data_IF_580285597184
#
_entry.id   IF_580285597184
#
_cell.length_a   1.000
_cell.length_b   1.000
_cell.length_c   1.000
_cell.angle_alpha   90.00
_cell.angle_beta   90.00
_cell.angle_gamma   90.00
#
_symmetry.space_group_name_H-M   'P 1'
#
loop_
_entity.id
_entity.type
_entity.pdbx_description
1 polymer ?
#
# COMPACT_ATOMS: atom_id res chain seq x y z
N UNK A 1 16.60 37.49 -29.95
CA UNK A 1 15.10 36.54 -29.45
C UNK A 1 15.23 36.06 -28.28
N UNK A 2 13.92 37.10 -27.69
CA UNK A 2 13.89 36.91 -25.99
C UNK A 2 13.35 35.77 -26.01
N UNK A 3 13.42 35.34 -25.07
CA UNK A 3 13.24 33.62 -24.67
C UNK A 3 11.95 34.24 -24.06
N UNK A 4 10.49 33.92 -24.19
CA UNK A 4 9.34 34.31 -23.68
C UNK A 4 9.28 33.36 -22.12
N UNK A 5 9.48 34.03 -21.43
CA UNK A 5 9.88 32.92 -20.22
C UNK A 5 7.74 32.69 -20.16
N UNK A 6 7.51 31.51 -20.05
CA UNK A 6 6.15 31.05 -19.96
C UNK A 6 5.80 31.05 -18.30
N UNK A 7 5.16 32.35 -17.99
CA UNK A 7 4.61 32.05 -16.20
C UNK A 7 3.75 30.83 -16.31
N UNK A 8 4.36 30.19 -15.30
CA UNK A 8 3.91 29.01 -15.05
C UNK A 8 2.43 29.82 -14.19
N UNK A 9 1.20 29.24 -14.59
CA UNK A 9 0.39 30.00 -13.98
C UNK A 9 0.26 28.78 -12.32
N UNK A 10 0.77 29.81 -10.90
CA UNK A 10 1.15 29.70 -9.90
C UNK A 10 -0.36 29.12 -9.45
N UNK A 11 -0.64 28.11 -9.72
CA UNK A 11 -2.04 27.31 -9.19
C UNK A 11 -1.39 26.51 -8.30
N UNK A 12 -2.49 27.10 -6.74
CA UNK A 12 -2.12 26.86 -5.61
C UNK A 12 -1.81 25.07 -5.26
N UNK A 13 -0.99 24.50 -5.01
CA UNK A 13 -0.65 23.42 -5.03
C UNK A 13 -1.38 22.38 -4.35
N UNK A 14 -1.64 23.20 -3.32
CA UNK A 14 -3.05 22.44 -2.48
C UNK A 14 -4.06 22.58 -2.81
N UNK A 15 -4.57 23.24 -4.23
CA UNK A 15 -6.14 22.66 -5.02
C UNK A 15 -5.66 21.48 -5.63
N UNK A 16 -4.57 21.11 -6.21
CA UNK A 16 -4.48 20.45 -7.66
C UNK A 16 -4.02 18.58 -6.63
N UNK A 17 -3.51 19.00 -5.71
CA UNK A 17 -3.90 17.71 -5.04
C UNK A 17 -4.94 17.39 -4.32
N UNK A 18 -5.41 18.34 -3.78
CA UNK A 18 -7.29 18.17 -3.59
C UNK A 18 -7.99 17.62 -4.77
N UNK A 19 -7.85 18.16 -5.87
CA UNK A 19 -8.12 17.63 -6.96
C UNK A 19 -7.99 16.01 -7.47
N UNK A 20 -6.44 15.67 -7.34
CA UNK A 20 -6.16 14.05 -7.38
C UNK A 20 -7.13 13.14 -6.98
N UNK A 21 -6.99 13.75 -5.51
CA UNK A 21 -8.12 12.58 -4.04
C UNK A 21 -9.22 12.98 -4.11
N UNK A 22 -9.90 13.93 -5.18
CA UNK A 22 -11.12 13.98 -5.43
C UNK A 22 -11.97 13.00 -6.81
N UNK A 23 -10.42 13.73 -7.52
CA UNK A 23 -10.68 12.44 -9.21
C UNK A 23 -10.77 10.81 -8.69
N UNK A 24 -9.82 10.48 -7.44
CA UNK A 24 -9.77 9.21 -7.24
C UNK A 24 -11.30 8.67 -6.63
N UNK A 25 -11.70 9.46 -5.97
CA UNK A 25 -12.95 9.27 -5.30
C UNK A 25 -14.31 9.26 -6.09
N UNK A 26 -14.21 10.26 -6.46
CA UNK A 26 -15.49 9.77 -7.29
C UNK A 26 -15.31 9.08 -8.97
N UNK A 27 -14.23 8.67 -9.02
CA UNK A 27 -13.86 7.40 -10.36
C UNK A 27 -14.40 6.27 -9.52
N UNK A 28 -14.07 6.27 -8.08
CA UNK A 28 -14.31 4.91 -7.74
C UNK A 28 -16.26 4.48 -7.38
N UNK A 29 -16.81 5.95 -7.56
CA UNK A 29 -18.07 5.57 -7.44
C UNK A 29 -18.83 5.67 -8.53
N UNK A 30 -18.01 6.35 -9.44
CA UNK A 30 -19.02 6.43 -11.16
C UNK A 30 -18.43 4.64 -11.47
N UNK A 31 -17.51 3.88 -10.98
CA UNK A 31 -17.23 2.81 -11.51
C UNK A 31 -17.99 1.57 -10.73
N UNK A 32 -18.05 1.91 -9.65
CA UNK A 32 -19.10 1.33 -8.37
C UNK A 32 -20.94 1.16 -9.22
N UNK A 33 -21.41 2.59 -9.86
CA UNK A 33 -22.19 2.34 -10.27
C UNK A 33 -22.29 1.95 -11.97
N UNK A 34 -21.39 1.52 -12.58
CA UNK A 34 -21.39 1.21 -13.83
C UNK A 34 -21.54 -0.34 -13.38
N UNK A 35 -20.60 -0.53 -12.57
CA UNK A 35 -20.67 -2.28 -11.85
C UNK A 35 -21.79 -3.04 -11.62
N UNK A 36 -22.55 -1.97 -10.87
CA UNK A 36 -24.02 -2.29 -10.15
C UNK A 36 -25.10 -2.52 -11.55
N UNK A 37 -24.65 -1.46 -12.43
CA UNK A 37 -25.78 -1.51 -13.39
C UNK A 37 -25.89 -2.87 -14.53
N UNK A 38 -24.17 -3.03 -15.03
CA UNK A 38 -24.00 -3.66 -16.17
C UNK A 38 -24.15 -5.48 -15.25
N UNK A 39 -24.16 -5.63 -14.18
CA UNK A 39 -23.91 -6.79 -13.16
C UNK A 39 -25.15 -7.61 -13.30
N UNK A 40 -26.18 -6.39 -12.74
CA UNK A 40 -27.38 -7.13 -12.33
C UNK A 40 -27.89 -6.98 -10.95
N UNK A 41 -27.31 -7.13 -10.11
CA UNK A 41 -26.64 -7.30 -8.79
C UNK A 41 -28.00 -6.52 -7.96
N UNK A 42 -29.09 -5.81 -8.39
CA UNK A 42 -29.63 -4.79 -7.64
C UNK A 42 -29.97 -5.63 -6.26
N UNK A 43 -29.88 -4.96 -5.00
CA UNK A 43 -29.89 -5.21 -3.93
C UNK A 43 -28.72 -6.48 -3.24
N UNK A 44 -27.92 -6.98 -4.03
CA UNK A 44 -26.56 -7.65 -3.04
C UNK A 44 -25.53 -6.93 -3.00
N UNK A 45 -25.28 -5.88 -3.03
CA UNK A 45 -23.74 -4.46 -3.12
C UNK A 45 -24.50 -4.34 -1.58
N UNK A 46 -25.61 -3.92 -0.81
CA UNK A 46 -25.83 -3.25 0.17
C UNK A 46 -25.64 -4.76 1.04
N UNK A 47 -26.02 -6.02 1.04
CA UNK A 47 -25.49 -7.42 1.92
C UNK A 47 -24.28 -7.39 1.73
N UNK A 48 -23.32 -7.03 0.59
CA UNK A 48 -22.16 -7.63 0.51
C UNK A 48 -21.29 -6.28 1.34
N UNK A 49 -21.23 -5.08 1.29
CA UNK A 49 -21.24 -4.12 2.06
C UNK A 49 -20.91 -4.30 3.49
N UNK A 50 -22.09 -4.67 4.02
CA UNK A 50 -22.43 -5.01 5.26
C UNK A 50 -21.57 -6.30 5.46
N UNK A 51 -21.27 -7.35 4.87
CA UNK A 51 -20.48 -8.43 5.28
C UNK A 51 -18.84 -8.11 5.24
N UNK A 52 -18.76 -6.85 4.29
CA UNK A 52 -17.66 -6.26 4.43
C UNK A 52 -17.34 -5.53 5.56
N UNK A 53 -18.21 -5.22 6.27
CA UNK A 53 -18.10 -3.97 7.54
C UNK A 53 -18.16 -4.75 8.82
N UNK A 54 -19.27 -6.26 8.83
CA UNK A 54 -18.89 -7.21 9.56
C UNK A 54 -17.96 -8.03 9.93
N UNK A 55 -16.89 -7.93 9.13
CA UNK A 55 -15.87 -9.22 8.91
C UNK A 55 -14.55 -8.33 9.68
N UNK A 56 -13.57 -9.07 10.69
CA UNK A 56 -12.99 -8.61 10.91
C UNK A 56 -11.50 -8.87 10.09
N UNK A 57 -11.79 -9.82 9.02
CA UNK A 57 -10.71 -9.59 7.75
C UNK A 57 -9.44 -8.99 8.18
N UNK A 58 -9.12 -10.47 8.52
CA UNK A 58 -6.99 -10.24 8.73
C UNK A 58 -6.50 -10.69 7.16
N UNK A 59 -5.50 -10.36 7.11
CA UNK A 59 -4.63 -10.55 5.62
C UNK A 59 -4.47 -11.72 5.14
N UNK A 60 -4.53 -12.45 4.56
CA UNK A 60 -5.34 -11.75 3.21
C UNK A 60 -6.70 -11.65 3.12
N UNK A 61 -8.02 -11.50 3.24
CA UNK A 61 -9.23 -11.41 3.13
C UNK A 61 -9.87 -10.79 1.67
N UNK A 62 -9.64 -11.69 0.78
CA UNK A 62 -10.46 -11.42 -0.20
C UNK A 62 -11.86 -10.59 -0.56
N UNK A 63 -12.03 -9.17 -0.43
CA UNK A 63 -13.23 -8.70 -0.65
C UNK A 63 -14.61 -9.11 -1.45
N UNK A 64 -13.74 -9.12 -2.96
CA UNK A 64 -14.55 -10.27 -4.09
C UNK A 64 -15.12 -11.22 -3.68
N UNK A 65 -14.35 -11.96 -2.95
CA UNK A 65 -15.10 -13.58 -1.80
C UNK A 65 -15.98 -13.27 -1.03
N UNK A 66 -15.77 -11.99 -0.13
CA UNK A 66 -16.28 -11.92 1.01
C UNK A 66 -17.55 -10.93 0.49
N UNK A 67 -18.01 -10.25 -0.43
CA UNK A 67 -18.81 -9.24 -0.45
C UNK A 67 -19.41 -8.76 -1.60
N UNK A 68 -18.66 -9.71 -2.90
CA UNK A 68 -18.76 -8.92 -4.16
C UNK A 68 -17.80 -7.84 -4.72
N UNK A 69 -17.33 -7.85 -5.73
CA UNK A 69 -16.62 -6.75 -6.64
C UNK A 69 -17.35 -5.63 -6.11
N UNK A 70 -18.74 -5.09 -6.68
CA UNK A 70 -19.49 -4.01 -6.71
C UNK A 70 -19.08 -3.41 -5.34
N UNK A 71 -19.69 -4.37 -4.13
CA UNK A 71 -19.44 -3.86 -2.88
C UNK A 71 -18.10 -3.74 -2.46
N UNK A 72 -16.97 -4.10 -2.65
CA UNK A 72 -15.46 -3.61 -2.50
C UNK A 72 -15.47 -2.05 -3.50
N UNK A 73 -15.81 -2.23 -4.06
CA UNK A 73 -15.68 -0.97 -5.47
C UNK A 73 -16.44 -0.03 -4.44
N UNK A 74 -17.54 0.07 -3.75
CA UNK A 74 -18.49 0.92 -3.08
C UNK A 74 -17.86 1.21 -1.92
N UNK A 75 -16.98 0.40 -1.22
CA UNK A 75 -16.32 0.30 0.35
C UNK A 75 -15.23 1.63 -0.34
N UNK A 76 -14.21 1.28 -1.23
CA UNK A 76 -13.21 1.75 -1.41
C UNK A 76 -13.82 3.64 -2.01
N UNK A 77 -14.96 3.54 -2.59
CA UNK A 77 -15.56 5.26 -2.88
C UNK A 77 -16.16 5.85 -1.75
N UNK A 78 -16.82 5.03 -0.82
CA UNK A 78 -16.73 5.24 0.37
C UNK A 78 -15.91 5.91 1.43
N UNK A 79 -14.51 5.54 1.46
CA UNK A 79 -13.23 5.69 2.23
C UNK A 79 -12.69 6.34 1.79
N UNK A 80 -12.29 6.64 0.20
CA UNK A 80 -11.58 7.89 -0.29
C UNK A 80 -12.17 8.99 -0.55
N UNK A 81 -13.57 9.24 -0.35
CA UNK A 81 -14.79 10.14 -0.47
C UNK A 81 -14.33 10.83 1.15
N UNK A 82 -14.47 9.84 2.29
CA UNK A 82 -14.23 10.05 3.54
C UNK A 82 -13.01 11.22 3.61
N UNK A 83 -11.88 10.19 3.14
CA UNK A 83 -10.47 10.80 3.26
C UNK A 83 -10.41 12.44 2.62
N UNK A 84 -11.13 12.66 1.36
CA UNK A 84 -10.58 13.67 1.02
C UNK A 84 -12.20 14.90 1.18
N UNK A 85 -13.12 14.69 2.10
CA UNK A 85 -13.95 15.41 2.63
C UNK A 85 -12.79 16.05 3.84
N UNK A 86 -12.33 15.04 4.61
CA UNK A 86 -11.29 15.44 5.64
C UNK A 86 -10.20 16.56 5.06
N UNK A 87 -9.25 15.89 4.06
CA UNK A 87 -8.39 17.21 3.31
C UNK A 87 -9.02 18.62 3.34
N UNK A 88 -10.49 18.18 2.71
CA UNK A 88 -10.82 19.83 2.70
C UNK A 88 -11.43 20.58 3.95
N UNK A 89 -12.03 19.81 4.88
CA UNK A 89 -12.60 20.42 5.96
C UNK A 89 -11.28 20.64 6.59
N UNK A 90 -10.09 19.91 7.16
CA UNK A 90 -9.14 20.32 7.93
C UNK A 90 -8.27 21.27 6.81
N UNK A 91 -8.21 21.92 5.56
CA UNK A 91 -7.59 22.22 4.96
C UNK A 91 -6.25 21.71 5.06
N UNK A 92 -5.82 20.71 5.34
CA UNK A 92 -4.49 19.59 5.28
C UNK A 92 -3.95 20.36 3.83
N UNK A 93 -2.45 20.83 3.73
CA UNK A 93 -1.41 20.55 3.23
C UNK A 93 -1.64 19.10 2.46
N UNK A 94 -1.54 18.65 1.22
CA UNK A 94 -0.97 17.45 0.55
C UNK A 94 0.48 17.89 0.14
N UNK A 95 0.77 16.73 0.76
CA UNK A 95 2.11 16.91 0.97
C UNK A 95 2.62 15.14 -0.49
N UNK A 96 3.30 14.46 -0.52
CA UNK A 96 3.97 13.20 -1.12
C UNK A 96 3.30 12.25 0.55
N UNK A 97 3.43 12.21 1.95
CA UNK A 97 3.01 11.92 2.54
C UNK A 97 1.42 11.68 2.43
N UNK A 98 0.68 12.86 2.55
CA UNK A 98 -0.75 12.19 2.67
C UNK A 98 -1.09 11.68 1.53
N UNK A 99 -0.54 12.24 0.46
CA UNK A 99 -0.74 11.43 -1.28
C UNK A 99 -0.96 9.94 -0.72
N UNK A 100 0.37 9.85 -0.57
CA UNK A 100 0.38 7.95 0.07
C UNK A 100 -0.42 7.24 0.70
N UNK A 101 -0.77 8.25 1.70
CA UNK A 101 -1.33 7.64 3.00
C UNK A 101 -3.14 7.78 2.17
N UNK A 102 -3.54 8.47 1.34
CA UNK A 102 -4.85 8.39 0.29
C UNK A 102 -5.08 6.71 -0.52
N UNK A 103 -3.56 6.72 -0.96
CA UNK A 103 -4.15 5.75 -1.65
C UNK A 103 -3.97 4.08 -1.11
N UNK A 104 -3.03 4.29 0.27
CA UNK A 104 -3.09 2.81 0.84
C UNK A 104 -4.51 2.76 1.89
N UNK A 105 -5.17 4.33 2.21
CA UNK A 105 -6.49 3.97 2.48
C UNK A 105 -7.16 3.16 1.15
N UNK A 106 -7.46 3.38 -0.23
CA UNK A 106 -8.20 3.69 -1.24
C UNK A 106 -7.86 1.76 -1.27
N UNK A 107 -6.25 1.87 -1.59
CA UNK A 107 -5.49 0.25 -1.93
C UNK A 107 -6.31 -0.91 -0.89
N UNK A 108 -6.42 -0.61 0.20
CA UNK A 108 -6.73 -1.45 1.75
C UNK A 108 -8.23 -1.73 1.44
N UNK A 109 -9.02 -1.35 1.14
CA UNK A 109 -10.66 -1.44 1.10
C UNK A 109 -11.21 -2.13 0.09
N UNK A 110 -10.13 -2.87 -0.62
CA UNK A 110 -10.17 -4.68 -1.18
C UNK A 110 -9.95 -5.76 -0.91
N UNK A 111 -8.92 -5.18 0.77
CA UNK A 111 -9.00 -6.15 1.82
C UNK A 111 -8.39 -5.90 2.91
N UNK A 112 -9.03 -6.10 4.05
CA UNK A 112 -8.85 -5.45 5.68
C UNK A 112 -9.41 -4.18 6.05
N UNK A 113 -9.83 -3.43 5.20
CA UNK A 113 -10.10 -2.15 5.61
C UNK A 113 -11.69 -1.63 4.80
N UNK A 114 -12.65 -1.07 5.91
CA UNK A 114 -13.96 -0.79 5.34
C UNK A 114 -13.91 0.54 6.16
N UNK A 115 -14.90 1.27 5.62
CA UNK A 115 -15.88 2.20 6.31
C UNK A 115 -16.08 2.32 7.86
N UNK A 116 -16.25 1.31 8.42
CA UNK A 116 -16.31 0.97 9.89
C UNK A 116 -15.34 1.19 10.42
N UNK A 117 -14.01 0.04 10.35
CA UNK A 117 -12.83 0.33 10.93
C UNK A 117 -11.97 0.93 10.69
N UNK A 118 -11.94 1.96 9.37
CA UNK A 118 -10.80 3.27 9.25
C UNK A 118 -10.95 4.12 10.55
N UNK A 119 -12.12 4.19 10.96
CA UNK A 119 -12.25 5.74 11.88
C UNK A 119 -11.68 5.53 13.36
N UNK A 120 -11.66 4.59 13.82
CA UNK A 120 -10.94 4.55 15.34
C UNK A 120 -9.71 4.44 15.38
N UNK A 121 -8.40 4.15 14.35
CA UNK A 121 -7.29 4.43 14.85
C UNK A 121 -7.27 6.02 14.35
N UNK A 122 -8.03 6.69 13.23
CA UNK A 122 -7.82 7.99 13.32
C UNK A 122 -7.89 8.62 14.33
N UNK A 123 -9.04 8.38 15.03
CA UNK A 123 -9.65 9.32 16.09
C UNK A 123 -8.49 9.02 17.36
N UNK A 124 -7.83 7.32 17.48
CA UNK A 124 -6.50 7.71 18.53
C UNK A 124 -5.13 8.40 17.57
N UNK A 125 -5.60 9.36 16.46
CA UNK A 125 -4.74 10.27 16.78
C UNK A 125 -5.11 11.48 16.28
N UNK A 126 -6.26 12.06 16.09
CA UNK A 126 -6.99 12.68 16.93
C UNK A 126 -6.68 13.41 18.27
N UNK A 127 -6.74 11.97 19.34
CA UNK A 127 -7.11 12.44 20.46
C UNK A 127 -5.33 12.27 21.36
N UNK A 128 -4.30 12.07 20.18
CA UNK A 128 -2.80 12.72 20.13
C UNK A 128 -2.69 13.56 20.37
N UNK A 129 -2.95 14.60 18.95
CA UNK A 129 -2.80 15.89 18.49
C UNK A 129 -3.46 16.64 19.70
N UNK A 130 -4.85 16.52 20.11
CA UNK A 130 -5.44 17.04 20.81
C UNK A 130 -4.59 17.28 22.47
N UNK A 131 -4.31 16.26 23.22
CA UNK A 131 -3.20 16.49 24.20
C UNK A 131 -1.96 17.13 24.19
N UNK A 132 -1.83 17.11 22.78
CA UNK A 132 -0.24 17.88 22.56
C UNK A 132 -0.30 19.30 22.25
N UNK A 133 -1.79 19.28 22.24
CA UNK A 133 -1.63 20.87 21.32
C UNK A 133 -1.59 20.96 19.94
N UNK A 134 -1.51 19.98 19.01
CA UNK A 134 -1.25 19.77 17.90
C UNK A 134 -2.41 19.98 16.91
N UNK A 135 -2.10 20.42 15.58
CA UNK A 135 -3.13 20.61 14.57
C UNK A 135 -3.37 19.13 14.20
N UNK A 136 -4.03 18.66 14.06
CA UNK A 136 -4.75 17.12 13.43
C UNK A 136 -4.76 17.77 11.90
N UNK A 137 -4.55 18.50 11.31
CA UNK A 137 -4.39 18.44 9.83
C UNK A 137 -3.14 18.28 9.45
N UNK A 138 -2.06 18.53 10.17
CA UNK A 138 -0.67 18.39 9.95
C UNK A 138 -0.53 16.71 9.85
N UNK A 139 -0.76 16.15 10.81
CA UNK A 139 -1.13 14.78 11.45
C UNK A 139 -2.23 14.03 10.38
N UNK A 140 -3.06 14.28 9.34
CA UNK A 140 -3.89 13.57 8.52
C UNK A 140 -2.63 12.34 7.58
N UNK A 141 -2.21 12.58 7.44
CA UNK A 141 -1.11 11.73 6.75
C UNK A 141 -0.83 10.31 7.89
N UNK A 142 -0.54 10.67 9.13
CA UNK A 142 -0.42 9.76 9.81
C UNK A 142 -1.67 9.50 10.22
N UNK A 143 -2.51 9.93 10.29
CA UNK A 143 -3.89 9.12 10.73
C UNK A 143 -4.42 8.20 9.38
N UNK A 144 -4.36 8.62 8.28
CA UNK A 144 -4.50 7.88 7.02
C UNK A 144 -3.58 6.12 7.31
N UNK A 145 -2.17 6.66 7.63
CA UNK A 145 -1.31 5.65 7.77
C UNK A 145 -2.09 4.80 9.07
N UNK A 146 -2.43 4.93 10.06
CA UNK A 146 -3.08 4.13 11.43
C UNK A 146 -4.10 3.49 10.72
N UNK A 147 -4.77 3.42 9.75
CA UNK A 147 -5.67 2.68 9.09
C UNK A 147 -5.40 1.19 9.11
N UNK A 148 -3.66 0.68 9.09
CA UNK A 148 -2.83 -0.73 8.82
C UNK A 148 -3.87 -1.20 9.79
N UNK A 149 -4.09 -0.54 10.75
CA UNK A 149 -4.57 -1.42 12.07
C UNK A 149 -6.24 -2.00 11.88
N UNK A 150 -6.79 -1.34 11.06
CA UNK A 150 -8.35 -1.93 11.22
C UNK A 150 -8.51 -3.16 11.31
N UNK A 151 -7.85 -4.13 10.39
CA UNK A 151 -8.24 -5.60 11.12
C UNK A 151 -7.97 -6.13 12.02
N UNK A 152 -7.04 -5.38 13.31
CA UNK A 152 -7.71 -5.38 14.84
C UNK A 152 -9.11 -4.58 15.12
N UNK A 153 -9.11 -3.35 14.80
CA UNK A 153 -10.31 -2.88 15.24
C UNK A 153 -11.48 -4.12 14.55
N UNK A 154 -11.63 -4.72 13.28
CA UNK A 154 -12.94 -5.48 12.91
C UNK A 154 -12.56 -6.38 13.90
N UNK A 155 -11.90 -7.20 14.62
CA UNK A 155 -11.61 -8.59 15.56
C UNK A 155 -12.05 -8.05 17.01
N UNK A 156 -11.86 -7.36 17.09
CA UNK A 156 -12.33 -6.44 18.75
C UNK A 156 -13.53 -6.59 18.49
N UNK A 157 -13.80 -5.55 17.68
CA UNK A 157 -15.53 -5.32 17.32
C UNK A 157 -16.44 -6.09 17.74
N UNK A 158 -15.83 -7.79 16.71
CA UNK A 158 -16.95 -8.83 16.14
C UNK A 158 -16.90 -9.77 16.51
N UNK A 159 -15.19 -10.13 17.32
CA UNK A 159 -15.07 -11.63 17.20
C UNK A 159 -13.91 -11.40 18.67
N UNK A 160 -13.24 -10.89 18.82
CA UNK A 160 -12.36 -10.76 19.82
C UNK A 160 -12.81 -10.94 21.15
N UNK A 161 -12.99 -11.71 22.66
CA UNK A 161 -12.02 -12.82 22.97
C UNK A 161 -12.14 -14.24 22.17
N UNK A 162 -13.36 -14.47 21.55
CA UNK A 162 -14.12 -15.70 21.06
C UNK A 162 -13.20 -16.59 20.54
N UNK A 163 -13.28 -17.66 21.15
CA UNK A 163 -12.33 -18.65 20.46
C UNK A 163 -13.26 -19.64 19.09
N UNK A 164 -14.10 -19.02 18.67
CA UNK A 164 -15.20 -19.64 17.58
C UNK A 164 -14.55 -18.81 16.55
N UNK A 165 -15.06 -18.83 14.78
CA UNK A 165 -15.09 -18.33 13.55
C UNK A 165 -16.09 -17.91 13.61
N UNK A 166 -17.38 -17.76 14.42
CA UNK A 166 -18.49 -16.75 14.36
C UNK A 166 -18.43 -15.62 14.65
N UNK A 167 -18.77 -14.28 14.15
CA UNK A 167 -18.96 -12.97 14.80
C UNK A 167 -19.94 -12.99 15.48
N UNK A 168 -19.93 -12.21 17.07
CA UNK A 168 -20.49 -11.72 17.43
C UNK A 168 -21.29 -10.14 16.96
N UNK A 169 -22.57 -10.06 17.90
CA UNK A 169 -23.12 -8.52 17.68
C UNK A 169 -22.24 -7.61 18.29
N UNK A 170 -22.23 -6.44 17.62
CA UNK A 170 -21.53 -5.17 18.47
C UNK A 170 -21.71 -5.38 19.62
N UNK A 171 -20.78 -5.38 20.87
CA UNK A 171 -20.98 -4.78 22.44
C UNK A 171 -20.28 -3.63 22.55
N UNK A 172 -21.14 -3.20 23.43
CA UNK A 172 -20.14 -1.76 24.54
C UNK A 172 -19.13 -2.12 25.15
N UNK A 173 -18.71 -3.97 25.50
CA UNK A 173 -17.37 -3.73 26.56
C UNK A 173 -16.54 -3.71 24.92
N UNK A 174 -16.92 -4.05 23.50
CA UNK A 174 -15.70 -4.57 22.57
C UNK A 174 -15.75 -2.80 22.16
N UNK A 175 -16.27 -2.11 21.88
CA UNK A 175 -16.18 -0.73 21.71
C UNK A 175 -15.43 -0.08 23.10
N UNK A 176 -15.80 -0.36 23.89
CA UNK A 176 -14.50 0.28 25.42
C UNK A 176 -13.36 -0.11 24.73
N UNK A 177 -12.69 -1.64 24.82
CA UNK A 177 -11.61 -1.96 24.10
C UNK A 177 -10.68 -1.48 22.71
N UNK A 178 -11.92 -0.90 21.73
CA UNK A 178 -11.42 -0.46 20.51
C UNK A 178 -10.97 0.98 20.70
N UNK A 179 -11.76 1.82 22.11
CA UNK A 179 -11.33 3.16 22.13
C UNK A 179 -10.12 3.02 22.62
N UNK A 180 -9.59 2.27 23.20
CA UNK A 180 -8.59 2.30 24.62
C UNK A 180 -7.16 1.89 23.41
N UNK A 181 -7.12 0.99 22.85
CA UNK A 181 -6.45 0.38 21.63
C UNK A 181 -5.97 1.18 20.93
N UNK A 182 -7.33 1.96 20.53
CA UNK A 182 -7.15 3.40 19.27
C UNK A 182 -6.52 4.40 20.03
N UNK A 183 -6.58 4.77 20.99
CA UNK A 183 -5.56 5.63 21.88
C UNK A 183 -4.38 5.25 21.67
N UNK A 184 -4.14 4.05 22.21
CA UNK A 184 -3.03 3.43 22.45
C UNK A 184 -1.87 3.39 21.15
N UNK A 185 -2.16 3.05 19.99
CA UNK A 185 -1.93 2.84 18.62
C UNK A 185 -1.93 4.39 18.34
N UNK A 186 -2.59 5.43 18.69
CA UNK A 186 -2.43 6.78 18.17
C UNK A 186 -1.48 7.69 18.93
N UNK A 187 -0.97 7.22 19.89
CA UNK A 187 0.33 7.51 21.05
C UNK A 187 1.69 6.97 20.35
N UNK A 188 1.73 5.71 20.22
CA UNK A 188 2.74 5.01 19.75
C UNK A 188 3.58 5.25 18.57
N UNK A 189 2.30 5.02 17.24
CA UNK A 189 2.85 5.50 16.12
C UNK A 189 3.14 6.72 15.53
N UNK A 190 3.58 7.97 16.04
CA UNK A 190 3.79 8.82 15.95
C UNK A 190 5.60 8.99 16.68
N UNK A 191 5.70 8.14 17.60
CA UNK A 191 7.09 8.08 18.86
C UNK A 191 7.59 6.68 17.68
N UNK A 192 7.46 5.86 16.75
CA UNK A 192 7.64 4.82 16.16
C UNK A 192 8.44 5.16 14.91
N UNK A 193 7.55 5.66 14.21
CA UNK A 193 7.52 6.53 12.98
C UNK A 193 8.99 7.64 12.39
N UNK A 194 9.35 7.99 13.47
CA UNK A 194 10.74 8.53 13.30
C UNK A 194 11.73 7.49 13.72
N UNK A 195 11.47 6.89 14.68
CA UNK A 195 12.88 5.45 14.60
C UNK A 195 12.92 4.27 13.40
N UNK A 196 11.75 4.28 13.22
CA UNK A 196 12.09 3.49 11.87
C UNK A 196 12.73 3.96 10.52
N UNK A 197 12.60 5.20 10.32
CA UNK A 197 13.47 6.10 9.32
C UNK A 197 15.09 5.98 9.62
N UNK A 198 15.70 5.53 10.70
CA UNK A 198 17.12 5.92 11.07
C UNK A 198 17.48 4.23 10.86
N UNK A 199 16.37 3.08 11.49
CA UNK A 199 16.58 1.59 11.50
C UNK A 199 16.97 1.27 10.04
N UNK A 200 16.57 1.74 8.74
CA UNK A 200 16.57 1.00 7.95
C UNK A 200 17.61 2.01 7.16
N UNK A 201 17.94 2.95 7.01
CA UNK A 201 18.92 4.38 6.41
C UNK A 201 18.20 4.90 5.35
N UNK A 202 16.82 4.51 5.77
CA UNK A 202 16.04 5.62 4.33
C UNK A 202 16.13 4.80 3.29
N UNK A 203 16.44 3.96 3.52
CA UNK A 203 16.48 3.33 2.09
C UNK A 203 15.42 2.52 1.42
N UNK A 204 14.23 2.35 2.34
CA UNK A 204 12.88 1.71 2.40
C UNK A 204 12.24 3.52 2.36
N UNK A 205 11.16 3.42 1.26
CA UNK A 205 10.16 4.57 1.06
C UNK A 205 9.04 4.01 2.07
N UNK A 206 8.67 2.91 2.47
CA UNK A 206 8.34 2.54 3.37
C UNK A 206 8.18 2.68 4.84
N UNK A 207 8.44 3.73 5.11
CA UNK A 207 8.85 4.21 6.91
C UNK A 207 7.77 3.90 7.95
N UNK A 208 6.43 3.75 7.81
CA UNK A 208 5.57 3.55 8.14
C UNK A 208 5.23 1.26 8.29
N UNK A 209 6.00 1.08 7.29
CA UNK A 209 5.76 -0.49 7.18
C UNK A 209 6.50 -1.01 8.12
N UNK A 210 7.79 -0.68 7.87
CA UNK A 210 8.14 -1.03 9.90
C UNK A 210 8.14 -0.64 10.62
N UNK A 211 7.60 0.34 11.26
CA UNK A 211 7.31 0.55 12.73
C UNK A 211 5.76 -0.14 12.86
N UNK A 212 4.59 0.26 11.82
CA UNK A 212 3.43 -0.15 12.23
C UNK A 212 3.57 -2.13 12.55
N UNK A 213 4.20 -2.95 11.57
CA UNK A 213 4.53 -4.12 11.27
C UNK A 213 5.15 -4.53 12.57
N UNK A 214 6.17 -3.56 13.39
CA UNK A 214 6.56 -3.92 14.84
C UNK A 214 5.59 -3.93 15.81
N UNK A 215 4.97 -3.03 15.52
CA UNK A 215 3.61 -2.57 17.00
C UNK A 215 2.46 -3.77 16.57
N UNK A 216 2.25 -4.03 15.41
CA UNK A 216 1.41 -5.30 14.95
C UNK A 216 2.26 -6.27 15.37
N UNK A 217 3.37 -6.88 15.31
CA UNK A 217 3.63 -8.13 16.22
C UNK A 217 3.60 -8.07 17.24
N UNK A 218 3.81 -7.24 18.17
CA UNK A 218 3.62 -6.96 19.80
C UNK A 218 2.03 -6.82 20.33
N UNK A 219 1.16 -6.70 19.56
CA UNK A 219 0.23 -6.32 19.50
C UNK A 219 -0.85 -7.63 19.58
N UNK A 220 -0.27 -8.45 18.18
CA UNK A 220 -0.62 -9.79 18.11
C UNK A 220 -0.27 -10.91 19.20
N UNK A 221 0.97 -10.93 19.09
CA UNK A 221 1.78 -11.59 20.43
C UNK A 221 1.45 -11.38 21.75
N UNK A 222 0.34 -10.20 22.44
CA UNK A 222 -0.01 -9.77 23.50
C UNK A 222 -1.19 -10.56 23.27
N UNK A 223 -2.10 -10.36 21.88
CA UNK A 223 -3.71 -10.54 22.01
C UNK A 223 -3.53 -12.45 22.05
N UNK A 224 -3.13 -12.78 21.47
CA UNK A 224 -3.36 -13.94 20.91
C UNK A 224 -2.23 -15.03 21.44
N UNK A 225 -1.20 -15.04 21.55
CA UNK A 225 0.17 -15.81 22.56
C UNK A 225 -0.08 -15.42 23.80
N UNK A 226 0.18 -14.70 24.58
CA UNK A 226 -0.10 -14.11 25.92
C UNK A 226 -1.52 -14.72 26.66
N UNK A 227 -2.49 -13.91 25.70
CA UNK A 227 -3.72 -14.15 26.29
C UNK A 227 -4.65 -15.40 25.72
N UNK A 228 -3.68 -16.41 24.84
CA UNK A 228 -3.95 -17.43 24.55
C UNK A 228 -5.59 -17.51 23.33
N UNK A 229 -5.81 -16.63 23.18
CA UNK A 229 -7.09 -16.47 22.21
C UNK A 229 -6.57 -17.04 20.90
N UNK A 230 -7.40 -17.67 19.85
CA UNK A 230 -7.46 -18.33 18.53
C UNK A 230 -7.45 -17.24 17.60
N UNK A 231 -6.50 -16.80 16.71
CA UNK A 231 -6.89 -15.84 16.07
C UNK A 231 -8.37 -15.92 14.84
N UNK A 232 -8.58 -15.10 14.09
CA UNK A 232 -9.39 -15.38 12.85
C UNK A 232 -8.38 -15.61 12.01
N UNK A 233 -8.77 -16.56 11.02
CA UNK A 233 -8.61 -17.22 9.58
C UNK A 233 -8.91 -15.68 8.52
N UNK A 234 -7.58 -15.82 7.21
CA UNK A 234 -8.22 -14.75 6.43
C UNK A 234 -9.26 -15.94 5.64
N UNK A 235 -9.83 -15.18 4.69
CA UNK A 235 -10.83 -15.92 3.41
C UNK A 235 -10.05 -15.03 2.49
N UNK A 236 -9.00 -16.68 2.15
CA UNK A 236 -8.24 -16.11 1.41
C UNK A 236 -8.77 -16.97 -0.49
N UNK A 237 -8.58 -16.59 -1.35
CA UNK A 237 -8.72 -16.40 -2.85
C UNK A 237 -8.62 -18.03 -3.40
N UNK A 238 -9.36 -19.07 -4.21
CA UNK A 238 -8.97 -19.97 -4.19
C UNK A 238 -7.62 -19.44 -5.02
N UNK A 239 -6.78 -21.09 -5.60
CA UNK A 239 -5.31 -20.50 -6.26
C UNK A 239 -5.25 -20.70 -7.68
N UNK A 240 -6.60 -20.98 -8.14
CA UNK A 240 -7.07 -21.29 -9.50
C UNK A 240 -7.81 -20.05 -10.18
N UNK A 241 -7.18 -18.84 -10.04
CA UNK A 241 -8.09 -17.51 -10.87
C UNK A 241 -7.74 -17.06 -12.23
N UNK A 242 -8.19 -17.31 -13.51
CA UNK A 242 -7.90 -17.09 -14.87
C UNK A 242 -8.04 -15.59 -14.97
N UNK A 243 -6.35 -14.79 -15.50
CA UNK A 243 -6.49 -13.50 -16.26
C UNK A 243 -7.63 -13.11 -16.43
N UNK A 244 -8.16 -14.25 -18.02
CA UNK A 244 -9.37 -13.99 -18.52
C UNK A 244 -10.82 -14.35 -17.83
N UNK A 245 -10.26 -14.33 -16.50
CA UNK A 245 -11.79 -14.16 -15.63
C UNK A 245 -12.40 -12.97 -15.62
N UNK A 246 -13.40 -13.46 -15.20
CA UNK A 246 -14.55 -11.83 -15.30
C UNK A 246 -13.71 -10.66 -14.40
N UNK A 247 -13.35 -11.03 -13.24
CA UNK A 247 -12.53 -10.21 -12.28
C UNK A 247 -11.71 -9.60 -12.65
N UNK A 248 -10.40 -10.53 -13.70
CA UNK A 248 -9.45 -10.15 -14.66
C UNK A 248 -9.96 -8.99 -15.18
N UNK A 249 -10.60 -9.31 -16.06
CA UNK A 249 -10.90 -8.24 -17.31
C UNK A 249 -11.38 -6.85 -16.90
N UNK A 250 -12.03 -7.46 -15.44
CA UNK A 250 -12.80 -6.06 -14.82
C UNK A 250 -11.53 -5.40 -14.51
N UNK A 251 -10.89 -5.84 -13.49
CA UNK A 251 -9.73 -4.89 -12.97
C UNK A 251 -8.73 -4.46 -13.77
N UNK A 252 -8.20 -5.11 -14.71
CA UNK A 252 -7.37 -4.48 -16.36
C UNK A 252 -7.86 -3.74 -17.04
N UNK A 253 -9.51 -3.56 -17.05
CA UNK A 253 -9.85 -2.12 -17.63
C UNK A 253 -10.07 -1.21 -16.78
N UNK A 254 -10.17 -1.59 -15.62
CA UNK A 254 -10.93 -0.20 -14.59
C UNK A 254 -9.24 0.73 -14.79
N UNK A 255 -7.99 -0.34 -14.57
CA UNK A 255 -6.73 0.22 -13.85
C UNK A 255 -5.73 0.88 -15.22
N UNK A 256 -6.79 0.20 -16.96
CA UNK A 256 -6.61 0.74 -17.81
C UNK A 256 -7.47 2.65 -18.34
N UNK A 257 -8.23 2.50 -17.77
CA UNK A 257 -8.57 3.89 -17.56
C UNK A 257 -8.09 4.37 -16.63
N UNK A 258 -8.13 4.57 -15.37
CA UNK A 258 -7.68 5.47 -14.56
C UNK A 258 -6.48 5.94 -14.51
N UNK A 259 -5.46 4.88 -15.31
CA UNK A 259 -3.65 5.22 -15.21
C UNK A 259 -3.85 6.10 -17.05
N UNK A 260 -4.85 5.25 -17.45
CA UNK A 260 -4.76 6.71 -18.59
C UNK A 260 -5.33 7.73 -18.65
N UNK A 261 -6.02 7.83 -17.57
CA UNK A 261 -7.18 9.20 -16.98
C UNK A 261 -5.78 9.79 -16.46
N UNK A 262 -4.66 9.66 -15.64
CA UNK A 262 -3.81 10.25 -14.57
C UNK A 262 -2.58 10.42 -15.72
N UNK A 263 -2.30 9.58 -16.70
CA UNK A 263 -1.37 10.15 -17.71
C UNK A 263 -2.12 11.38 -18.78
N UNK A 264 -3.40 11.38 -18.64
CA UNK A 264 -4.18 12.54 -19.85
C UNK A 264 -4.02 13.89 -19.08
N UNK A 265 -4.59 13.59 -17.79
CA UNK A 265 -4.91 14.47 -16.62
C UNK A 265 -3.43 15.33 -16.45
N UNK A 266 -2.46 14.34 -16.11
CA UNK A 266 -0.85 15.10 -15.91
C UNK A 266 -0.49 15.63 -17.18
N UNK A 267 -0.47 15.51 -18.52
CA UNK A 267 -0.06 15.97 -19.64
C UNK A 267 -1.10 17.05 -19.70
N UNK A 268 -2.12 17.56 -19.31
CA UNK A 268 -2.66 18.85 -19.40
C UNK A 268 -2.20 20.25 -18.27
N UNK A 269 -1.94 19.44 -16.83
CA UNK A 269 -1.39 19.77 -15.54
C UNK A 269 -0.20 20.67 -15.98
N UNK A 270 0.48 19.82 -16.84
CA UNK A 270 2.08 19.57 -17.30
C UNK A 270 2.14 20.44 -18.72
N UNK A 271 1.12 21.64 -19.06
CA UNK A 271 1.34 22.59 -20.38
C UNK A 271 1.12 21.57 -21.38
N UNK A 272 0.34 20.63 -21.59
CA UNK A 272 0.21 19.70 -22.45
C UNK A 272 1.26 18.78 -23.47
N UNK A 273 2.72 18.66 -22.22
CA UNK A 273 4.04 18.15 -22.43
C UNK A 273 4.37 17.04 -21.56
N UNK A 274 5.15 16.01 -21.72
CA UNK A 274 6.23 15.34 -21.18
C UNK A 274 7.54 15.70 -20.87
N UNK A 275 7.51 17.08 -21.04
CA UNK A 275 8.92 17.73 -20.46
C UNK A 275 9.43 17.60 -18.90
N UNK A 276 9.87 17.38 -18.58
CA UNK A 276 10.45 16.64 -16.86
C UNK A 276 10.30 15.36 -16.83
N UNK A 277 9.65 14.63 -17.88
CA UNK A 277 9.39 12.63 -17.24
C UNK A 277 10.52 11.86 -17.52
N UNK A 278 11.38 12.17 -18.91
CA UNK A 278 12.74 12.05 -18.34
C UNK A 278 13.80 12.00 -17.43
N UNK A 279 13.81 13.22 -17.08
CA UNK A 279 14.63 13.90 -16.09
C UNK A 279 13.63 13.34 -14.46
N UNK A 280 12.66 12.71 -14.34
CA UNK A 280 11.92 11.86 -12.83
C UNK A 280 12.72 10.72 -13.63
N UNK A 281 12.76 10.27 -14.47
CA UNK A 281 12.80 8.53 -14.51
C UNK A 281 14.23 8.89 -14.77
N UNK A 282 15.23 9.64 -14.39
CA UNK A 282 16.19 9.40 -14.08
C UNK A 282 16.87 9.71 -12.45
N UNK A 283 15.84 9.83 -11.51
CA UNK A 283 16.29 10.43 -10.52
C UNK A 283 16.62 9.12 -9.42
N UNK A 284 16.91 8.98 -8.55
CA UNK A 284 17.28 8.01 -7.71
C UNK A 284 16.67 7.31 -6.74
N UNK A 285 15.28 8.10 -6.72
CA UNK A 285 14.04 8.07 -5.64
C UNK A 285 14.85 7.97 -4.52
N UNK A 286 16.32 8.30 -3.93
CA UNK A 286 16.41 8.37 -2.69
C UNK A 286 16.22 10.12 -1.94
N UNK A 287 15.21 10.00 -0.34
CA UNK A 287 15.11 11.49 0.36
C UNK A 287 13.94 12.48 -1.33
N UNK A 288 13.40 11.80 -2.10
CA UNK A 288 13.12 12.45 -2.97
C UNK A 288 11.37 13.11 -3.15
N UNK A 289 11.22 14.02 -2.95
CA UNK A 289 10.14 14.12 -3.37
C UNK A 289 9.63 14.59 -4.93
N UNK A 290 8.63 14.51 -5.48
CA UNK A 290 8.65 14.62 -7.34
C UNK A 290 7.25 15.80 -6.76
N UNK A 291 6.65 15.90 -6.10
CA UNK A 291 5.50 16.85 -6.05
C UNK A 291 6.34 18.38 -6.33
N UNK A 292 7.40 18.31 -5.02
CA UNK A 292 8.19 19.32 -5.31
C UNK A 292 9.20 19.42 -6.25
N UNK A 293 9.81 18.47 -6.90
CA UNK A 293 10.95 18.45 -7.63
C UNK A 293 10.52 19.00 -9.32
N UNK A 294 9.15 17.66 -9.79
CA UNK A 294 8.98 18.22 -11.02
C UNK A 294 7.45 18.42 -11.09
N UNK A 295 7.14 18.99 -9.81
CA UNK A 295 5.42 18.87 -10.14
C UNK A 295 4.44 18.11 -10.49
N UNK A 296 3.31 18.54 -9.93
CA UNK A 296 1.76 17.65 -10.42
C UNK A 296 1.95 16.90 -11.49
N UNK A 297 1.70 17.70 -12.66
CA UNK A 297 1.51 17.45 -13.85
C UNK A 297 2.57 16.07 -14.03
N UNK A 298 3.41 16.32 -14.22
CA UNK A 298 4.86 15.52 -14.11
C UNK A 298 4.45 13.83 -13.53
N UNK A 299 4.53 14.58 -11.80
CA UNK A 299 4.58 13.36 -11.11
C UNK A 299 3.06 12.61 -11.32
N UNK A 300 1.82 12.82 -11.76
CA UNK A 300 0.78 12.33 -12.38
C UNK A 300 0.99 11.51 -13.25
N UNK A 301 1.86 12.07 -14.54
CA UNK A 301 2.10 11.28 -15.79
C UNK A 301 3.18 9.92 -14.99
N UNK A 302 3.72 9.79 -14.07
CA UNK A 302 4.43 9.26 -13.76
C UNK A 302 4.25 8.06 -12.89
N UNK A 303 2.93 8.40 -12.29
CA UNK A 303 1.68 7.88 -11.48
C UNK A 303 0.69 6.35 -12.82
N UNK A 304 0.18 7.45 -13.47
CA UNK A 304 -0.16 6.47 -14.97
C UNK A 304 0.61 5.44 -15.66
N UNK A 305 2.03 5.92 -15.49
CA UNK A 305 3.12 5.10 -16.89
C UNK A 305 3.41 4.07 -15.61
N UNK A 306 3.97 4.45 -14.29
CA UNK A 306 4.19 2.97 -13.38
C UNK A 306 2.63 2.14 -13.08
N UNK A 307 1.28 3.18 -12.97
CA UNK A 307 0.99 1.89 -12.46
C UNK A 307 0.34 1.11 -13.99
N UNK A 308 0.78 2.00 -14.65
CA UNK A 308 0.69 0.80 -16.08
C UNK A 308 1.63 -0.42 -16.04
N UNK A 309 2.71 -0.46 -15.81
CA UNK A 309 3.60 -0.93 -15.56
C UNK A 309 3.78 -2.17 -13.97
N UNK A 310 3.11 -1.77 -13.27
CA UNK A 310 2.62 -2.75 -12.37
C UNK A 310 1.71 -3.75 -12.88
N UNK A 311 0.61 -3.25 -13.60
CA UNK A 311 -0.66 -4.06 -14.05
C UNK A 311 -0.21 -4.97 -15.01
N UNK A 312 0.75 -4.82 -15.84
CA UNK A 312 1.60 -5.75 -16.63
C UNK A 312 2.67 -6.31 -16.21
N UNK A 313 2.94 -5.96 -14.83
CA UNK A 313 3.89 -7.02 -14.10
C UNK A 313 2.98 -8.08 -13.43
N UNK A 314 2.23 -7.71 -12.83
CA UNK A 314 0.77 -8.70 -12.44
C UNK A 314 0.23 -9.56 -13.79
N UNK A 315 0.10 -9.18 -14.77
CA UNK A 315 -0.61 -9.69 -15.73
C UNK A 315 0.12 -11.06 -15.76
N UNK A 316 1.15 -10.92 -16.49
CA UNK A 316 2.52 -11.56 -16.43
C UNK A 316 2.85 -12.57 -15.97
N UNK A 317 2.76 -12.70 -14.69
CA UNK A 317 3.41 -13.44 -12.87
C UNK A 317 1.45 -14.34 -12.97
N UNK A 318 0.29 -13.74 -13.23
CA UNK A 318 -0.72 -14.13 -13.80
C UNK A 318 -0.66 -15.29 -14.80
N UNK A 319 -0.15 -14.74 -16.09
CA UNK A 319 -0.23 -15.73 -17.48
C UNK A 319 1.20 -16.83 -17.28
N UNK A 320 2.30 -16.48 -16.77
CA UNK A 320 2.85 -17.38 -16.53
C UNK A 320 3.19 -18.39 -15.51
N UNK A 321 2.41 -17.85 -14.30
CA UNK A 321 2.40 -19.03 -13.41
C UNK A 321 1.25 -19.21 -12.50
N UNK A 322 0.91 -20.52 -12.18
CA UNK A 322 -0.56 -20.97 -11.13
C UNK A 322 -0.58 -19.89 -10.01
N UNK A 323 -1.63 -19.53 -9.77
CA UNK A 323 -1.68 -19.09 -8.68
C UNK A 323 -3.22 -18.12 -8.49
N UNK A 324 -3.36 -17.12 -7.66
CA UNK A 324 -4.31 -16.12 -7.14
C UNK A 324 -4.85 -15.41 -8.13
N UNK A 325 -4.46 -15.28 -9.33
CA UNK A 325 -4.67 -14.30 -10.04
C UNK A 325 -5.52 -12.82 -9.82
N UNK A 326 -6.55 -12.16 -10.27
CA UNK A 326 -7.31 -11.02 -10.01
C UNK A 326 -7.94 -10.77 -9.04
N UNK A 327 -7.67 -10.78 -7.85
CA UNK A 327 -8.40 -11.07 -6.03
C UNK A 327 -8.34 -9.65 -6.19
N UNK A 328 -9.21 -9.23 -5.13
CA UNK A 328 -9.67 -8.01 -4.42
C UNK A 328 -8.16 -7.16 -3.70
N UNK A 329 -7.32 -8.43 -3.16
CA UNK A 329 -6.11 -8.35 -2.75
C UNK A 329 -4.77 -7.89 -4.03
N UNK A 330 -5.02 -8.42 -4.79
CA UNK A 330 -4.25 -8.21 -6.33
C UNK A 330 -4.62 -6.47 -6.45
N UNK A 331 -5.85 -6.43 -7.16
CA UNK A 331 -6.62 -4.96 -7.37
C UNK A 331 -6.27 -3.71 -6.16
N UNK A 332 -6.08 -4.28 -5.20
CA UNK A 332 -6.04 -3.19 -3.95
C UNK A 332 -4.46 -3.08 -3.87
N UNK A 333 -3.66 -4.46 -3.97
CA UNK A 333 -1.66 -4.09 -4.18
C UNK A 333 -1.44 -3.28 -5.44
N UNK A 334 -1.60 -3.08 -6.66
CA UNK A 334 -1.65 -2.14 -7.78
C UNK A 334 -1.61 -1.04 -7.29
N UNK A 335 -3.12 -0.47 -6.46
CA UNK A 335 -3.46 0.87 -5.93
C UNK A 335 -2.39 1.38 -4.62
N UNK A 336 -1.67 0.29 -3.74
CA UNK A 336 -0.80 0.17 -2.83
C UNK A 336 0.21 1.04 -3.50
N UNK A 337 1.01 -0.15 -4.65
CA UNK A 337 2.28 0.31 -5.25
C UNK A 337 2.53 1.76 -5.44
N UNK A 338 1.29 2.30 -6.28
CA UNK A 338 1.33 3.97 -6.48
C UNK A 338 1.43 4.90 -5.90
N UNK A 339 0.59 4.32 -4.55
CA UNK A 339 1.27 5.14 -3.44
C UNK A 339 2.25 5.80 -2.99
N UNK A 340 3.36 5.64 -3.49
CA UNK A 340 4.93 6.19 -3.65
C UNK A 340 5.34 6.92 -4.99
N UNK A 341 4.63 6.90 -5.45
CA UNK A 341 4.98 7.61 -6.90
C UNK A 341 5.21 8.58 -6.60
N UNK A 342 4.85 9.64 -5.90
CA UNK A 342 5.44 11.09 -5.41
C UNK A 342 6.39 11.01 -4.58
N UNK A 343 6.66 9.99 -3.95
CA UNK A 343 8.24 9.83 -3.29
C UNK A 343 9.74 9.47 -3.69
N UNK A 344 9.49 8.94 -5.27
CA UNK A 344 10.42 8.25 -5.39
C UNK A 344 10.47 7.34 -6.64
N UNK A 345 9.33 6.79 -6.52
CA UNK A 345 9.34 5.41 -7.45
C UNK A 345 9.12 5.85 -8.41
N UNK A 346 10.06 5.36 -9.71
CA UNK A 346 9.79 5.12 -11.13
C UNK A 346 10.02 4.15 -11.63
N UNK A 347 9.57 3.74 -12.94
CA UNK A 347 9.96 2.24 -13.78
C UNK A 347 11.55 2.20 -14.05
N UNK A 348 12.29 3.22 -14.02
CA UNK A 348 13.82 2.85 -14.02
C UNK A 348 14.47 2.19 -12.69
N UNK A 349 13.99 2.93 -11.44
CA UNK A 349 14.48 2.30 -10.27
C UNK A 349 13.54 1.41 -9.53
N UNK A 350 12.49 1.28 -10.20
CA UNK A 350 11.66 -0.45 -9.68
C UNK A 350 12.15 -1.52 -10.37
N UNK A 351 11.87 -1.40 -11.67
CA UNK A 351 12.22 -3.07 -12.07
C UNK A 351 13.05 -3.77 -11.79
N UNK A 352 14.19 -3.24 -11.38
CA UNK A 352 14.77 -4.06 -11.06
C UNK A 352 15.08 -5.26 -9.91
N UNK A 353 13.91 -4.41 -8.51
CA UNK A 353 13.94 -4.80 -7.26
C UNK A 353 12.46 -5.72 -7.86
N UNK A 354 11.85 -6.01 -9.03
CA UNK A 354 10.46 -6.93 -9.07
C UNK A 354 11.52 -7.64 -10.11
N UNK A 355 12.41 -7.51 -10.50
CA UNK A 355 13.26 -8.74 -11.28
C UNK A 355 14.09 -9.79 -10.10
N UNK A 356 14.20 -8.79 -8.86
CA UNK A 356 14.72 -10.28 -8.01
C UNK A 356 13.84 -11.01 -7.18
N UNK A 357 11.93 -11.02 -7.29
CA UNK A 357 11.39 -12.11 -6.88
C UNK A 357 11.35 -12.91 -8.42
N UNK A 358 11.51 -12.39 -9.77
CA UNK A 358 11.88 -13.36 -10.57
C UNK A 358 12.59 -14.43 -10.66
N UNK A 359 13.88 -13.27 -9.71
CA UNK A 359 15.65 -14.48 -10.00
C UNK A 359 14.91 -15.58 -8.79
N UNK A 360 14.60 -15.23 -7.59
CA UNK A 360 14.22 -16.17 -6.56
C UNK A 360 13.64 -17.14 -7.11
N UNK A 361 12.18 -17.07 -7.94
CA UNK A 361 11.73 -17.84 -8.61
C UNK A 361 12.19 -19.28 -9.88
N UNK A 362 12.97 -18.33 -10.33
CA UNK A 362 13.89 -19.16 -11.24
C UNK A 362 15.12 -20.00 -10.46
N UNK A 363 15.55 -18.91 -9.45
CA UNK A 363 16.58 -19.98 -8.73
C UNK A 363 16.18 -21.28 -8.10
N UNK A 364 15.07 -20.83 -7.23
CA UNK A 364 14.42 -22.00 -6.38
C UNK A 364 13.73 -22.98 -7.15
N UNK A 365 13.29 -22.84 -8.26
CA UNK A 365 12.68 -23.67 -9.72
C UNK A 365 14.02 -24.84 -10.24
N UNK A 366 15.23 -24.01 -10.25
CA UNK A 366 16.21 -24.70 -10.90
C UNK A 366 16.76 -25.71 -9.86
N UNK A 367 17.45 -25.22 -8.51
CA UNK A 367 17.20 -26.08 -7.38
C UNK A 367 15.75 -27.09 -6.98
N UNK A 368 14.70 -26.82 -7.25
CA UNK A 368 13.45 -28.11 -7.42
C UNK A 368 14.03 -29.29 -8.15
N UNK A 369 14.72 -28.73 -9.36
CA UNK A 369 14.69 -29.86 -10.42
C UNK A 369 15.97 -30.67 -10.05
N UNK A 370 17.05 -29.76 -9.83
CA UNK A 370 18.36 -30.44 -9.47
C UNK A 370 18.21 -31.61 -8.13
N UNK A 371 17.27 -31.24 -6.83
CA UNK A 371 17.55 -31.57 -5.19
C UNK A 371 16.32 -32.30 -5.77
N UNK A 372 14.80 -32.86 -6.14
CA UNK A 372 13.79 -33.15 -6.60
C UNK A 372 12.82 -33.14 -5.42
N UNK A 373 12.34 -31.89 -4.83
CA UNK A 373 11.72 -31.14 -3.88
C UNK A 373 10.44 -30.53 -4.53
N UNK A 374 9.19 -30.22 -4.06
CA UNK A 374 7.94 -29.25 -4.32
C UNK A 374 7.94 -28.33 -4.37
N UNK A 375 8.14 -27.20 -5.25
CA UNK A 375 7.57 -25.82 -4.77
C UNK A 375 6.62 -25.53 -4.71
N UNK A 376 5.45 -25.15 -3.28
CA UNK A 376 4.19 -24.68 -3.18
C UNK A 376 4.11 -23.58 -3.42
N UNK A 377 4.73 -22.56 -4.51
CA UNK A 377 4.06 -21.04 -4.61
C UNK A 377 4.69 -20.68 -5.87
N UNK A 378 4.76 -20.34 -6.14
CA UNK A 378 4.70 -18.99 -7.57
C UNK A 378 4.83 -17.81 -7.40
N UNK A 379 5.49 -17.00 -8.92
CA UNK A 379 5.51 -15.98 -9.07
C UNK A 379 3.96 -14.94 -8.53
N UNK A 380 2.56 -15.58 -9.00
CA UNK A 380 1.28 -15.32 -8.96
C UNK A 380 0.93 -15.77 -7.73
N UNK A 381 0.86 -16.67 -6.92
CA UNK A 381 0.55 -16.43 -5.06
C UNK A 381 0.81 -15.52 -4.70
N UNK A 382 -0.33 -15.09 -3.90
CA UNK A 382 -1.25 -13.91 -3.29
C UNK A 382 -0.02 -13.36 -2.65
N UNK A 383 0.81 -13.79 -1.63
CA UNK A 383 1.71 -13.24 -0.59
C UNK A 383 3.20 -12.96 -1.35
N UNK A 384 3.51 -13.31 -2.41
CA UNK A 384 4.41 -12.92 -3.51
C UNK A 384 4.49 -11.67 -4.32
N UNK A 385 2.76 -11.76 -4.89
CA UNK A 385 2.33 -10.46 -5.67
C UNK A 385 2.12 -9.45 -4.58
N UNK A 386 1.75 -9.64 -3.43
CA UNK A 386 2.00 -8.73 -2.22
C UNK A 386 3.06 -8.01 -1.86
N UNK A 387 4.12 -9.19 -1.73
CA UNK A 387 5.64 -8.69 -1.22
C UNK A 387 6.39 -7.85 -2.53
N UNK A 388 6.11 -8.34 -3.47
CA UNK A 388 6.25 -7.73 -5.12
C UNK A 388 5.90 -5.87 -4.95
N UNK A 389 4.50 -6.07 -4.94
CA UNK A 389 4.15 -5.13 -5.33
C UNK A 389 4.79 -3.62 -3.86
N UNK A 390 5.34 -4.52 -2.68
CA UNK A 390 5.67 -3.29 -1.77
C UNK A 390 6.74 -3.46 -1.52
N UNK A 391 8.01 -4.66 -2.41
CA UNK A 391 9.20 -4.43 -2.43
C UNK A 391 9.55 -3.14 -3.64
N UNK A 392 8.88 -2.50 -4.37
CA UNK A 392 9.24 -1.24 -5.07
C UNK A 392 9.50 -0.35 -4.35
N UNK A 393 9.17 -0.27 -3.07
CA UNK A 393 9.63 0.74 -1.79
C UNK A 393 11.32 0.91 -1.83
N UNK A 394 12.11 -0.90 -2.17
CA UNK A 394 13.37 -0.36 -2.08
C UNK A 394 13.88 0.28 -3.50
N UNK A 395 13.69 0.83 -4.04
CA UNK A 395 13.89 1.52 -5.51
C UNK A 395 15.20 2.22 -5.04
N UNK A 396 15.01 2.65 -3.84
CA UNK A 396 16.55 3.32 -3.45
C UNK A 396 17.61 2.79 -3.40
N UNK A 397 17.67 1.54 -3.17
CA UNK A 397 18.95 0.78 -3.73
C UNK A 397 19.36 1.03 -5.29
N UNK A 398 18.09 0.79 -6.17
CA UNK A 398 18.58 0.82 -7.62
C UNK A 398 19.20 2.26 -7.77
N UNK A 399 18.46 3.46 -7.04
CA UNK A 399 19.07 4.26 -7.66
C UNK A 399 20.18 4.72 -7.33
N UNK A 400 20.77 4.35 -5.80
CA UNK A 400 21.94 4.75 -5.25
C UNK A 400 23.22 4.14 -5.78
N UNK A 401 22.89 2.78 -5.52
CA UNK A 401 23.94 1.32 -5.85
C UNK A 401 23.77 0.61 -6.96
N UNK A 402 22.58 0.88 -8.01
CA UNK A 402 22.56 0.65 -9.44
C UNK A 402 21.46 -0.99 -9.46
N UNK A 403 21.65 -1.13 -10.71
CA UNK A 403 20.68 -2.55 -10.67
C UNK A 403 20.59 -3.38 -9.93
N UNK A 404 22.22 -3.66 -9.98
CA UNK A 404 21.88 -4.98 -9.68
C UNK A 404 21.66 -5.28 -7.92
N UNK A 405 22.16 -4.03 -7.20
CA UNK A 405 21.61 -3.87 -5.97
C UNK A 405 20.29 -3.36 -5.34
N UNK A 406 19.62 -3.10 -6.46
CA UNK A 406 17.98 -3.17 -6.71
C UNK A 406 16.90 -4.78 -6.94
N UNK A 407 18.27 -5.47 -7.53
CA UNK A 407 17.56 -6.46 -7.92
C UNK A 407 18.23 -7.99 -6.66
N UNK A 408 19.15 -7.29 -5.55
CA UNK A 408 19.33 -8.16 -4.68
C UNK A 408 18.30 -7.74 -3.66
N UNK A 409 17.97 -6.40 -3.51
CA UNK A 409 16.88 -5.99 -2.88
C UNK A 409 15.35 -6.78 -2.80
N UNK A 410 15.04 -7.12 -4.03
CA UNK A 410 13.72 -7.78 -4.19
C UNK A 410 13.95 -9.15 -4.06
N UNK A 411 15.10 -9.52 -4.36
CA UNK A 411 15.46 -11.16 -4.04
C UNK A 411 15.37 -11.40 -2.64
N UNK A 412 16.26 -10.38 -1.88
CA UNK A 412 15.95 -10.69 -0.14
C UNK A 412 14.50 -10.38 0.61
N UNK A 413 13.69 -9.14 -0.03
CA UNK A 413 12.35 -9.02 -0.01
C UNK A 413 11.07 -10.51 -0.08
N UNK A 414 11.93 -10.78 -1.36
CA UNK A 414 10.99 -12.06 -2.10
C UNK A 414 10.99 -13.51 -0.77
N UNK A 415 12.29 -13.67 -0.17
CA UNK A 415 12.62 -14.24 0.94
C UNK A 415 11.79 -14.28 2.31
N UNK A 416 11.84 -13.04 2.24
CA UNK A 416 10.75 -12.48 3.88
C UNK A 416 10.00 -12.59 3.65
N UNK A 417 9.14 -12.30 2.28
CA UNK A 417 7.50 -11.62 2.18
C UNK A 417 6.37 -13.01 2.92
N UNK A 418 6.48 -14.24 2.81
CA UNK A 418 6.00 -15.78 3.12
C UNK A 418 6.22 -15.10 4.91
N UNK A 419 7.36 -15.07 5.67
CA UNK A 419 7.72 -15.25 7.22
C UNK A 419 6.99 -14.02 7.87
N UNK A 420 6.62 -13.08 7.56
CA UNK A 420 6.45 -11.89 8.33
C UNK A 420 4.79 -11.93 8.55
N UNK A 421 4.38 -11.97 7.47
CA UNK A 421 2.93 -12.26 8.14
C UNK A 421 2.01 -13.11 9.20
N UNK A 422 2.97 -14.29 8.82
CA UNK A 422 2.61 -14.42 10.27
C UNK A 422 3.24 -14.13 11.84
N UNK A 423 3.83 -13.37 11.88
CA UNK A 423 4.74 -13.08 12.84
C UNK A 423 2.83 -11.66 13.41
N UNK A 424 2.69 -11.30 12.57
CA UNK A 424 1.35 -10.11 13.12
C UNK A 424 -0.40 -10.66 12.89
N UNK A 425 0.05 -12.19 12.57
CA UNK A 425 -1.04 -12.98 11.94
C UNK A 425 -2.22 -12.69 11.45
N UNK A 426 -1.87 -11.67 10.73
CA UNK A 426 -2.34 -10.88 8.95
C UNK A 426 -3.01 -9.86 9.32
N UNK A 427 -2.76 -9.50 11.16
CA UNK A 427 -3.97 -8.06 11.35
C UNK A 427 -3.41 -6.61 11.26
N UNK A 428 -2.17 -6.61 10.70
CA UNK A 428 -1.75 -5.39 10.45
C UNK A 428 -1.22 -5.29 8.40
N UNK A 429 -2.11 -4.23 8.06
CA UNK A 429 -1.96 -4.22 7.17
C UNK A 429 -0.85 -4.13 6.12
N UNK A 430 -0.16 -3.64 6.73
CA UNK A 430 1.62 -3.05 5.77
C UNK A 430 2.28 -4.22 5.93
N UNK A 431 2.37 -5.24 6.11
CA UNK A 431 2.91 -6.54 6.22
C UNK A 431 3.91 -5.82 5.11
N UNK A 432 3.97 -5.57 3.92
CA UNK A 432 4.82 -5.95 2.72
C UNK A 432 5.89 -4.69 3.36
N UNK A 433 5.24 -3.70 3.43
CA UNK A 433 6.49 -2.55 3.88
C UNK A 433 7.41 -2.60 5.31
N UNK A 434 6.53 -3.98 6.30
CA UNK A 434 7.50 -4.29 7.23
C UNK A 434 8.70 -5.18 6.32
N UNK A 435 8.35 -6.27 5.54
CA UNK A 435 9.17 -6.79 4.68
C UNK A 435 10.63 -5.75 3.73
N UNK A 436 9.90 -4.91 3.24
CA UNK A 436 10.72 -4.20 2.55
C UNK A 436 11.88 -3.29 3.59
N UNK A 437 11.19 -2.80 4.83
CA UNK A 437 11.91 -2.16 6.08
C UNK A 437 12.84 -3.20 6.49
N UNK A 438 12.63 -4.68 6.98
CA UNK A 438 13.59 -5.76 7.22
C UNK A 438 14.35 -5.82 6.42
N UNK A 439 14.29 -6.02 4.94
CA UNK A 439 15.00 -6.49 3.98
C UNK A 439 16.39 -5.19 3.72
N UNK A 440 15.82 -3.53 3.87
CA UNK A 440 16.88 -3.12 3.83
C UNK A 440 17.70 -2.50 5.21
N UNK A 441 16.81 -2.96 6.34
CA UNK A 441 18.00 -3.41 7.26
C UNK A 441 19.01 -4.39 7.34
N UNK A 442 18.56 -5.60 6.54
CA UNK A 442 19.77 -6.61 6.27
C UNK A 442 20.57 -6.19 5.15
N UNK A 443 20.60 -5.25 4.08
CA UNK A 443 21.11 -5.09 2.96
C UNK A 443 21.93 -4.15 3.10
N UNK A 444 21.46 -2.99 4.00
CA UNK A 444 22.22 -1.00 3.89
C UNK A 444 23.70 -1.67 4.76
N UNK A 445 23.75 -2.77 5.87
CA UNK A 445 25.37 -2.72 6.47
C UNK A 445 25.89 -3.04 5.93
N UNK A 446 24.99 -4.22 4.84
CA UNK A 446 26.49 -5.41 3.71
C UNK A 446 26.85 -4.53 2.92
N UNK A 447 25.66 -3.42 1.97
CA UNK A 447 26.64 -2.99 1.02
C UNK A 447 27.20 -1.90 1.48
N UNK A 448 27.39 -0.84 2.71
CA UNK A 448 27.82 -0.27 2.65
C UNK A 448 29.63 -0.64 3.48
N UNK A 449 29.44 -1.88 3.90
CA UNK A 449 31.24 -2.39 4.00
C UNK A 449 31.63 -3.54 3.30
N UNK A 450 30.34 -3.54 2.22
CA UNK A 450 31.57 -4.24 0.73
C UNK A 450 31.44 -3.32 -0.10
N UNK A 451 30.98 -2.13 -0.24
CA UNK A 451 31.19 -1.10 -1.28
C UNK A 451 32.17 -0.03 -1.15
N UNK A 452 32.85 -0.01 -2.21
CA UNK A 452 33.76 1.16 -2.07
C UNK A 452 32.70 2.65 -1.93
N UNK A 453 31.50 2.93 -1.87
CA UNK A 453 30.86 3.71 -2.21
C UNK A 453 30.63 3.88 -0.12
N UNK A 454 30.50 2.93 -0.12
CA UNK A 454 30.47 2.34 1.81
C UNK A 454 31.72 3.40 2.92
N UNK A 455 32.96 3.41 2.20
CA UNK A 455 33.94 4.07 2.57
C UNK A 455 33.52 5.54 2.82
N UNK A 456 32.97 5.98 1.60
CA UNK A 456 32.88 7.59 1.69
C UNK A 456 31.49 8.34 2.45
N UNK A 457 30.87 7.14 2.37
CA UNK A 457 29.53 7.44 3.09
C UNK A 457 29.73 7.61 5.04
N UNK A 458 30.97 6.65 5.47
CA UNK A 458 30.91 6.74 6.85
C UNK A 458 31.72 8.08 7.49
N UNK A 459 32.12 8.16 6.32
CA UNK A 459 32.78 9.77 6.22
C UNK A 459 31.98 11.05 6.33
N UNK A 460 31.00 10.94 5.82
CA UNK A 460 29.70 11.70 5.72
C UNK A 460 29.02 11.34 6.91
N UNK A 461 28.39 10.48 7.45
CA UNK A 461 27.86 10.24 8.95
C UNK A 461 28.71 10.53 10.22
N UNK A 462 29.76 10.42 10.29
CA UNK A 462 30.59 11.16 11.27
C UNK A 462 30.89 12.42 11.45
N UNK A 463 30.86 13.30 10.64
CA UNK A 463 30.66 14.85 10.51
C UNK A 463 29.47 15.10 10.54
#
# INVERSE_FOLDING_TARGET
MEKKKFEVIDIDNSFVDKLVALYFSLFFLLLFFISSLILGEKGEVWKGLFALISSPSPLVTDYFLLGGLSSAFLNAGLCGISCTLLMFLLKAKCNYSTYAGFFLVVAHCFYGLNILNMWPPMLGILVYTHVRRENFGDYLSVAFYSTAFAPFIGEILFRYPLTSSQARAFTLPGLIVVILFSIFIGFAIPAMLKGAKLLHREMSLYNGGLAFGLLGMFLYSFMYNIMGVTPQKSIAPPESSSLFGREGILCNLFFFLVFSIAIIVGWFLNGRSFLGLGKLMKDPGFKSDFLEKYGDGVTMINLGVYGMMMVLYFDLCILLTDGAGWTGATCGIVLASVAFTASGQNIRNVWPVLSGYVLLYVFVSVLSKIFGFSISWTLSTQAFMNGAAFATGLCPFTGRYGKRYGAAAGFVSAVLCTATSVMHGGFMLYNGGLVAGLSAMILSPLIDHYSKRGEKLEGELMD
#
